data_IF_542964181246
#
_entry.id   IF_542964181246
#
_cell.length_a   1.000
_cell.length_b   1.000
_cell.length_c   1.000
_cell.angle_alpha   90.00
_cell.angle_beta   90.00
_cell.angle_gamma   90.00
#
_symmetry.space_group_name_H-M   'P 1'
#
loop_
_entity.id
_entity.type
_entity.pdbx_description
1 polymer ?
#
# COMPACT_ATOMS: atom_id res chain seq x y z
N UNK A 1 -0.46 22.76 13.35
CA UNK A 1 -1.49 21.14 13.29
C UNK A 1 -2.10 20.59 13.74
N UNK A 2 -2.35 20.76 15.31
CA UNK A 2 -2.78 20.27 16.55
C UNK A 2 -4.23 20.30 16.41
N UNK A 3 -4.80 21.06 15.68
CA UNK A 3 -6.25 21.78 15.43
C UNK A 3 -7.17 20.82 14.35
N UNK A 4 -6.24 20.48 13.49
CA UNK A 4 -6.84 19.94 12.72
C UNK A 4 -7.74 18.43 12.98
N UNK A 5 -6.83 17.62 14.03
CA UNK A 5 -6.94 16.51 14.62
C UNK A 5 -7.90 16.67 15.74
N UNK A 6 -8.08 17.58 16.52
CA UNK A 6 -9.14 18.37 17.16
C UNK A 6 -10.79 18.34 16.53
N UNK A 7 -10.33 19.07 15.25
CA UNK A 7 -11.93 19.12 14.63
C UNK A 7 -12.43 17.24 13.99
N UNK A 8 -11.40 16.62 13.35
CA UNK A 8 -11.75 15.20 13.63
C UNK A 8 -12.37 14.77 14.74
N UNK A 9 -11.71 14.66 16.01
CA UNK A 9 -12.45 13.91 17.07
C UNK A 9 -13.52 14.69 17.57
N UNK A 10 -14.33 16.03 17.07
CA UNK A 10 -15.08 16.54 17.09
C UNK A 10 -16.81 16.66 16.70
N UNK A 11 -16.43 15.16 15.81
CA UNK A 11 -17.84 14.25 15.40
C UNK A 11 -17.76 14.19 13.38
N UNK A 12 -17.41 15.73 13.43
CA UNK A 12 -17.33 15.61 12.20
C UNK A 12 -16.60 14.47 11.07
N UNK A 13 -17.33 13.94 9.95
CA UNK A 13 -17.27 12.78 9.04
C UNK A 13 -15.79 13.14 8.49
N UNK A 14 -14.32 12.50 8.68
CA UNK A 14 -13.61 12.45 8.40
C UNK A 14 -13.69 11.48 7.10
N UNK A 15 -12.84 13.52 6.34
CA UNK A 15 -12.97 12.96 4.68
C UNK A 15 -11.95 12.07 4.32
N UNK A 16 -12.44 11.08 3.61
CA UNK A 16 -10.71 9.92 2.75
C UNK A 16 -10.35 10.80 2.27
N UNK A 17 -8.80 10.64 2.33
CA UNK A 17 -7.81 11.70 1.19
C UNK A 17 -7.86 10.64 -0.18
N UNK A 18 -7.89 11.46 -1.13
CA UNK A 18 -7.88 11.35 -2.35
C UNK A 18 -7.10 11.45 -3.09
N UNK A 19 -6.24 10.74 -4.42
CA UNK A 19 -5.07 11.54 -4.74
C UNK A 19 -5.29 10.54 -6.38
N UNK A 20 -5.98 10.76 -7.46
CA UNK A 20 -5.58 10.17 -7.97
C UNK A 20 -4.28 9.60 -9.19
N UNK A 21 -3.95 10.89 -8.82
CA UNK A 21 -2.51 10.45 -9.47
C UNK A 21 -1.28 10.07 -9.18
N UNK A 22 -1.57 9.71 -7.51
CA UNK A 22 -0.76 8.43 -6.78
C UNK A 22 -1.53 7.32 -7.14
N UNK A 23 -2.80 6.84 -6.66
CA UNK A 23 -3.41 5.91 -7.59
C UNK A 23 -3.02 5.28 -8.95
N UNK A 24 -2.49 6.20 -9.82
CA UNK A 24 -2.20 5.61 -11.29
C UNK A 24 -1.40 5.09 -11.49
N UNK A 25 0.29 5.85 -10.39
CA UNK A 25 1.84 5.67 -10.25
C UNK A 25 1.80 4.21 -9.97
N UNK A 26 1.15 4.03 -8.33
CA UNK A 26 0.98 2.56 -7.51
C UNK A 26 0.67 1.68 -8.78
N UNK A 27 -0.06 2.21 -9.63
CA UNK A 27 -0.92 1.28 -10.68
C UNK A 27 -0.25 0.41 -11.51
N UNK A 28 1.11 1.42 -11.77
CA UNK A 28 2.26 1.18 -12.66
C UNK A 28 3.40 0.46 -12.01
N UNK A 29 3.35 0.23 -10.49
CA UNK A 29 4.76 -0.26 -10.33
C UNK A 29 4.36 -2.28 -9.76
N UNK A 30 5.43 -2.69 -9.49
CA UNK A 30 5.67 -4.15 -9.59
C UNK A 30 4.85 -4.53 -8.35
N UNK A 31 3.95 -5.16 -8.58
CA UNK A 31 3.83 -6.02 -7.28
C UNK A 31 4.12 -6.57 -6.06
N UNK A 32 3.96 -6.32 -4.68
CA UNK A 32 4.34 -6.13 -3.48
C UNK A 32 4.91 -7.69 -3.87
N UNK A 33 4.10 -8.52 -4.12
CA UNK A 33 4.17 -10.29 -3.67
C UNK A 33 5.16 -11.07 -4.81
N UNK A 34 4.83 -10.56 -6.01
CA UNK A 34 5.37 -11.46 -6.86
C UNK A 34 6.39 -10.59 -7.72
N UNK A 35 6.46 -9.38 -7.84
CA UNK A 35 7.14 -8.14 -8.72
C UNK A 35 6.59 -8.09 -9.93
N UNK A 36 5.60 -8.53 -10.40
CA UNK A 36 4.90 -8.04 -12.22
C UNK A 36 4.11 -7.31 -12.05
N UNK A 37 4.09 -6.31 -13.34
CA UNK A 37 3.31 -5.21 -13.42
C UNK A 37 2.17 -5.88 -15.17
N UNK A 38 1.32 -4.87 -15.30
CA UNK A 38 0.57 -4.27 -14.35
C UNK A 38 0.17 -4.43 -13.00
N UNK A 39 -0.49 -3.79 -12.26
CA UNK A 39 -0.75 -3.47 -11.01
C UNK A 39 -2.38 -2.98 -10.55
N UNK A 40 -2.74 -3.13 -9.35
CA UNK A 40 -4.30 -2.21 -9.16
C UNK A 40 -3.76 -1.81 -7.71
N UNK A 41 -4.11 -0.87 -7.29
CA UNK A 41 -3.99 0.08 -6.24
C UNK A 41 -5.11 -0.41 -5.57
N UNK A 42 -4.19 -1.07 -4.07
CA UNK A 42 -5.28 -1.68 -2.78
C UNK A 42 -5.11 -1.11 -2.34
N UNK A 43 -6.16 -0.49 -1.92
CA UNK A 43 -6.16 0.12 -0.29
C UNK A 43 -6.36 -0.72 1.13
N UNK A 44 -5.19 -0.96 1.91
CA UNK A 44 -5.13 -1.49 3.01
C UNK A 44 -5.97 -1.19 3.84
N UNK A 45 -7.43 -2.09 4.17
CA UNK A 45 -8.54 -2.35 4.63
C UNK A 45 -8.74 -2.03 6.08
N UNK A 46 -7.33 -2.06 6.79
CA UNK A 46 -7.20 -1.98 8.24
C UNK A 46 -6.29 -1.31 8.77
N UNK A 47 -5.99 -0.18 7.53
CA UNK A 47 -4.62 1.26 8.06
C UNK A 47 -5.59 2.06 8.74
N UNK A 48 -6.53 2.16 8.58
CA UNK A 48 -7.06 2.94 9.50
C UNK A 48 -8.82 3.03 9.50
N UNK A 49 -9.20 3.61 11.02
CA UNK A 49 -10.54 3.37 11.15
C UNK A 49 -11.33 3.72 10.28
N UNK A 50 -12.25 3.26 10.19
CA UNK A 50 -13.55 3.55 8.81
C UNK A 50 -14.91 2.92 8.96
N UNK A 51 -15.57 3.75 8.45
CA UNK A 51 -16.72 3.69 8.70
C UNK A 51 -17.54 2.41 7.80
N UNK A 52 -18.56 1.35 8.63
CA UNK A 52 -19.08 0.53 7.28
C UNK A 52 -18.63 0.91 6.37
N UNK A 53 -18.42 -0.24 5.19
CA UNK A 53 -18.54 0.24 3.77
C UNK A 53 -17.32 1.27 3.18
N UNK A 54 -16.95 2.22 3.57
CA UNK A 54 -16.00 2.87 3.35
C UNK A 54 -14.52 2.40 3.21
N UNK A 55 -13.83 2.98 2.21
CA UNK A 55 -12.48 2.76 1.72
C UNK A 55 -11.75 3.57 2.92
N UNK A 56 -10.50 3.30 3.28
CA UNK A 56 -9.25 4.04 3.43
C UNK A 56 -9.34 4.59 2.67
N UNK A 57 -8.11 6.05 2.63
CA UNK A 57 -7.52 7.26 2.30
C UNK A 57 -6.52 6.54 1.08
N UNK A 58 -6.54 7.11 0.14
CA UNK A 58 -5.55 6.82 -1.09
C UNK A 58 -4.03 6.53 -0.42
N UNK A 59 -3.71 7.79 0.40
CA UNK A 59 -2.33 7.36 0.78
C UNK A 59 -1.81 5.90 1.42
N UNK A 60 -3.12 5.14 1.49
CA UNK A 60 -3.03 3.64 2.08
C UNK A 60 -3.09 2.50 0.91
N UNK A 61 -2.96 3.04 -0.47
CA UNK A 61 -2.51 2.00 -1.16
C UNK A 61 -1.16 1.79 -1.79
N UNK A 62 -1.26 -0.13 -1.79
CA UNK A 62 0.07 -0.31 -2.26
C UNK A 62 -0.85 -1.31 -3.76
N UNK A 63 0.84 -1.16 -4.36
CA UNK A 63 0.34 -2.59 -5.76
C UNK A 63 0.65 -3.75 -5.42
N UNK A 64 -0.59 -4.13 -5.85
CA UNK A 64 -0.64 -5.90 -5.30
C UNK A 64 -1.30 -6.23 -7.19
N UNK A 65 -0.68 -7.08 -7.80
CA UNK A 65 -1.66 -7.57 -9.00
C UNK A 65 -2.50 -8.48 -8.89
N UNK A 66 -3.54 -8.03 -9.69
CA UNK A 66 -4.29 -9.35 -10.32
C UNK A 66 -4.79 -10.07 -9.24
N UNK A 67 -4.23 -11.20 -9.45
CA UNK A 67 -3.81 -12.71 -8.84
C UNK A 67 -3.71 -12.60 -7.37
N UNK A 68 -2.94 -11.75 -7.16
CA UNK A 68 -2.75 -11.74 -5.38
C UNK A 68 -3.61 -10.68 -4.88
N UNK A 69 -3.78 -9.83 -5.25
CA UNK A 69 -5.28 -8.96 -5.05
C UNK A 69 -6.77 -9.79 -4.39
N UNK A 70 -7.05 -10.45 -5.27
CA UNK A 70 -8.09 -11.50 -5.51
C UNK A 70 -7.37 -12.81 -4.23
N UNK A 71 -6.10 -13.02 -4.46
CA UNK A 71 -5.70 -14.02 -3.32
C UNK A 71 -6.25 -13.16 -1.76
N UNK A 72 -6.01 -12.38 -1.62
CA UNK A 72 -5.78 -11.41 -0.28
C UNK A 72 -7.49 -11.38 -0.16
N UNK A 73 -8.53 -10.98 -0.81
CA UNK A 73 -9.65 -11.18 -0.44
C UNK A 73 -10.50 -12.44 -0.11
N UNK A 74 -9.98 -13.61 -0.80
CA UNK A 74 -10.56 -14.79 -0.53
C UNK A 74 -9.49 -16.01 0.47
N UNK A 75 -8.79 -15.39 1.06
CA UNK A 75 -7.91 -16.34 1.90
C UNK A 75 -8.14 -16.39 2.96
N UNK A 76 -9.55 -15.85 3.85
CA UNK A 76 -10.37 -16.42 4.72
C UNK A 76 -9.97 -15.81 6.27
N UNK A 77 -8.88 -15.28 6.25
CA UNK A 77 -8.50 -14.70 7.22
C UNK A 77 -8.28 -13.25 7.57
N UNK A 78 -8.89 -12.41 7.27
CA UNK A 78 -8.69 -11.05 6.88
C UNK A 78 -7.30 -10.45 6.26
N UNK A 79 -7.61 -9.07 5.99
CA UNK A 79 -6.28 -9.20 5.18
C UNK A 79 -4.86 -8.56 6.18
N UNK A 80 -4.77 -7.91 8.06
CA UNK A 80 -4.38 -7.79 8.26
C UNK A 80 -3.35 -8.87 8.65
N UNK A 81 -4.09 -10.06 8.88
CA UNK A 81 -3.51 -11.53 8.92
C UNK A 81 -2.71 -12.12 8.20
N UNK A 82 -3.38 -11.80 6.86
CA UNK A 82 -2.54 -12.26 5.61
C UNK A 82 -1.29 -11.25 5.18
N UNK A 83 -1.42 -10.03 5.64
CA UNK A 83 0.58 -9.65 5.82
C UNK A 83 1.50 -10.14 6.76
N UNK A 84 0.28 -10.43 8.03
CA UNK A 84 1.09 -10.61 9.22
C UNK A 84 2.20 -11.59 9.62
N UNK A 85 1.17 -12.75 8.20
CA UNK A 85 1.55 -14.41 8.24
C UNK A 85 2.43 -14.19 7.25
N UNK A 86 2.86 -13.18 6.37
CA UNK A 86 3.85 -12.86 5.80
C UNK A 86 5.47 -12.18 6.60
N UNK A 87 5.06 -11.24 7.19
CA UNK A 87 6.15 -10.89 8.05
C UNK A 87 6.53 -9.73 7.30
N UNK A 88 4.66 -8.71 6.31
CA UNK A 88 5.67 -7.94 5.53
C UNK A 88 4.82 -6.16 6.24
N UNK A 89 5.31 -5.02 6.83
CA UNK A 89 4.74 -4.52 7.30
C UNK A 89 4.34 -3.39 6.13
N UNK A 90 2.81 -3.51 5.68
CA UNK A 90 2.08 -3.16 4.56
C UNK A 90 2.07 -1.72 4.82
N UNK A 91 1.61 -1.02 5.84
CA UNK A 91 1.32 -0.18 6.18
C UNK A 91 2.51 0.62 6.31
N UNK A 92 3.87 0.62 6.94
CA UNK A 92 5.25 1.27 6.61
C UNK A 92 5.46 1.07 4.80
N UNK A 93 4.89 0.30 4.35
CA UNK A 93 5.44 0.33 2.66
C UNK A 93 4.79 0.98 2.02
N UNK A 94 3.31 1.42 2.59
CA UNK A 94 2.61 2.61 2.13
C UNK A 94 2.86 4.30 2.48
N UNK A 95 2.95 4.34 3.73
CA UNK A 95 4.15 5.49 4.01
C UNK A 95 5.14 5.73 3.17
N UNK A 96 6.01 4.93 3.00
CA UNK A 96 7.19 4.94 2.40
C UNK A 96 6.84 5.59 1.01
N UNK A 97 6.02 4.90 0.47
CA UNK A 97 5.82 5.20 -0.98
C UNK A 97 4.49 6.58 -1.46
N UNK A 98 4.00 6.95 -0.14
CA UNK A 98 2.87 8.14 -0.57
C UNK A 98 3.92 9.47 0.22
N UNK A 99 4.93 8.86 0.96
CA UNK A 99 5.85 10.23 0.73
C UNK A 99 6.61 10.61 0.32
N UNK A 100 7.19 9.33 -1.13
CA UNK A 100 8.12 9.40 -1.92
C UNK A 100 6.95 10.28 -2.93
N UNK A 101 6.26 10.05 -3.32
CA UNK A 101 5.12 10.77 -3.99
C UNK A 101 5.31 12.40 -3.66
N UNK A 102 5.00 12.24 -2.40
CA UNK A 102 4.40 13.81 -2.11
C UNK A 102 6.10 14.31 -2.33
N UNK A 103 7.03 14.02 -2.09
CA UNK A 103 8.73 14.93 -1.86
C UNK A 103 8.87 15.07 -3.72
N UNK A 104 8.48 14.11 -4.42
CA UNK A 104 8.27 14.33 -6.20
C UNK A 104 7.37 15.29 -6.35
N UNK A 105 6.36 15.62 -6.09
CA UNK A 105 5.49 17.00 -6.42
C UNK A 105 6.11 18.31 -5.66
N UNK A 106 7.18 18.54 -4.67
CA UNK A 106 7.71 19.03 -3.88
C UNK A 106 9.23 19.52 -5.06
N UNK A 107 9.18 18.81 -5.43
CA UNK A 107 10.65 18.93 -6.20
C UNK A 107 10.66 19.24 -7.77
N UNK A 108 10.54 20.53 -7.74
CA UNK A 108 10.20 21.13 -9.52
C UNK A 108 11.57 20.74 -10.00
N UNK A 109 12.81 20.69 -9.25
CA UNK A 109 14.28 21.26 -9.86
C UNK A 109 14.69 20.02 -10.05
N UNK A 110 14.41 18.40 -9.13
CA UNK A 110 15.39 17.48 -9.52
C UNK A 110 13.66 16.26 -9.68
N UNK A 111 14.07 14.99 -10.68
CA UNK A 111 13.08 14.14 -10.79
C UNK A 111 14.18 12.80 -9.79
N UNK A 112 13.38 12.82 -8.85
CA UNK A 112 13.71 11.53 -7.86
C UNK A 112 13.67 10.41 -8.66
N UNK A 113 14.78 9.80 -8.74
CA UNK A 113 14.80 8.39 -9.42
C UNK A 113 13.34 7.23 -8.48
N UNK A 114 12.31 6.97 -9.24
CA UNK A 114 11.80 5.81 -8.20
C UNK A 114 13.03 4.10 -8.10
N UNK A 115 14.01 4.42 -8.98
CA UNK A 115 15.08 3.22 -8.58
C UNK A 115 15.44 3.06 -7.16
N UNK A 116 15.66 4.24 -6.87
CA UNK A 116 16.57 4.18 -5.35
C UNK A 116 15.06 3.70 -4.37
N UNK A 117 13.81 4.45 -3.99
CA UNK A 117 12.86 4.01 -3.45
C UNK A 117 12.70 2.31 -3.44
N UNK A 118 12.59 2.10 -4.99
CA UNK A 118 12.39 0.50 -4.92
C UNK A 118 13.51 -0.14 -4.23
N UNK A 119 14.39 0.08 -4.82
CA UNK A 119 16.14 -0.54 -4.14
C UNK A 119 15.99 -0.81 -2.44
N UNK A 120 15.34 0.50 -1.91
CA UNK A 120 15.44 0.58 -0.14
C UNK A 120 14.19 -0.47 0.25
N UNK A 121 13.40 -0.54 -0.56
CA UNK A 121 11.32 -0.94 -0.57
C UNK A 121 12.31 -3.01 -0.30
N UNK A 122 12.68 -2.96 -1.78
CA UNK A 122 13.13 -4.24 -1.89
C UNK A 122 13.97 -4.97 -0.95
N UNK A 123 15.06 -4.10 -0.66
CA UNK A 123 16.16 -5.16 0.40
C UNK A 123 15.34 -5.42 1.34
N UNK A 124 14.26 -5.15 1.99
CA UNK A 124 13.80 -5.69 2.98
C UNK A 124 12.43 -6.24 2.46
N UNK A 125 11.89 -6.47 1.44
CA UNK A 125 10.83 -7.16 0.87
C UNK A 125 11.27 -8.39 0.59
N UNK A 126 12.25 -8.89 -0.28
CA UNK A 126 12.81 -10.22 -1.08
C UNK A 126 13.79 -10.93 -0.25
N UNK A 127 14.02 -10.86 0.90
CA UNK A 127 13.83 -11.63 1.97
C UNK A 127 12.90 -12.45 2.49
N UNK A 128 12.02 -11.26 3.35
CA UNK A 128 10.54 -11.80 3.79
C UNK A 128 9.87 -12.95 2.37
N UNK A 129 10.14 -12.57 1.17
CA UNK A 129 9.26 -13.29 -0.10
C UNK A 129 9.89 -14.78 -0.09
N UNK A 130 10.99 -14.61 -0.08
CA UNK A 130 11.74 -15.66 -0.40
C UNK A 130 11.59 -16.70 0.60
N UNK A 131 11.73 -16.17 2.17
CA UNK A 131 11.16 -16.99 3.56
C UNK A 131 9.63 -17.50 3.47
N UNK A 132 8.71 -17.02 2.50
CA UNK A 132 7.53 -17.37 2.45
C UNK A 132 7.27 -17.74 0.70
N UNK A 133 7.89 -18.46 0.33
CA UNK A 133 7.47 -18.54 -1.32
C UNK A 133 6.98 -19.49 -1.74
N UNK A 134 7.30 -20.38 -1.05
CA UNK A 134 5.54 -21.93 -1.08
C UNK A 134 4.41 -20.95 -0.56
N UNK A 135 4.20 -20.53 0.38
CA UNK A 135 2.69 -19.85 0.75
C UNK A 135 2.14 -19.26 -0.33
N UNK A 136 3.27 -18.14 -1.34
CA UNK A 136 2.94 -17.04 -2.06
C UNK A 136 2.87 -17.61 -3.52
N UNK A 137 3.40 -19.00 -3.44
CA UNK A 137 3.19 -19.83 -4.65
C UNK A 137 1.65 -20.30 -4.82
N UNK A 138 0.94 -20.77 -3.19
CA UNK A 138 -0.32 -21.48 -3.46
C UNK A 138 -1.14 -20.29 -3.35
N UNK A 139 -0.77 -19.11 -3.46
CA UNK A 139 -1.34 -17.80 -3.34
C UNK A 139 -1.70 -17.80 -4.98
N UNK A 140 -1.20 -18.16 -5.83
CA UNK A 140 -1.13 -17.99 -7.32
C UNK A 140 -1.86 -19.45 -8.05
N UNK A 141 -1.96 -20.44 -7.48
CA UNK A 141 -2.67 -21.85 -7.38
C UNK A 141 -4.46 -21.96 -7.08
#
# INVERSE_FOLDING_TARGET
MGTKKLEILSGDKVQRLKDRKYLKWISEQNCLLCLTNPCQAHHLTFAMPRGFGQKTGDQWAVPICFTHHHQLHTCGKGEKQFWKDLDIDAEDIACTLYQHHLDQKKSLAFFVDDTILWHKIYNNLVPKLKKNVDFILQLKL
#
